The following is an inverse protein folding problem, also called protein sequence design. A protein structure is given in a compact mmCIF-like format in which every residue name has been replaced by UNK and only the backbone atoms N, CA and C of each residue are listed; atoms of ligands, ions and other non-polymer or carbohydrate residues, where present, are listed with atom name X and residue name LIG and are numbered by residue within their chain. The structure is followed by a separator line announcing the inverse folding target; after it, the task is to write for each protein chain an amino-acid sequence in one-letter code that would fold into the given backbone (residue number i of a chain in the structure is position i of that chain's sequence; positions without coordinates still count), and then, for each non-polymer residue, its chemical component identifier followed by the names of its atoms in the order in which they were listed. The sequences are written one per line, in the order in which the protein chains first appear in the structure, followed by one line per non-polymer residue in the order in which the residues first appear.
data_IF_372571099813
#
_entry.id   IF_372571099813
#
_cell.length_a   1.000
_cell.length_b   1.000
_cell.length_c   1.000
_cell.angle_alpha   90.00
_cell.angle_beta   90.00
_cell.angle_gamma   90.00
#
_symmetry.space_group_name_H-M   'P 1'
#
loop_
_entity.id
_entity.type
_entity.pdbx_description
1 polymer ?
#
# COMPACT_ATOMS: atom_id res chain seq x y z
N UNK A 1 20.24 51.77 20.81
CA UNK A 1 19.93 50.43 21.22
C UNK A 1 19.22 49.82 22.00
N UNK A 2 18.44 49.03 21.83
CA UNK A 2 17.47 48.53 22.77
C UNK A 2 18.09 47.57 24.29
N UNK A 3 17.98 48.63 25.87
CA UNK A 3 18.68 48.16 26.98
C UNK A 3 18.22 46.59 27.13
N UNK A 4 19.15 45.76 26.38
CA UNK A 4 19.08 44.30 26.78
C UNK A 4 19.58 44.06 28.32
N UNK A 5 18.62 44.19 29.30
CA UNK A 5 18.88 43.77 30.74
C UNK A 5 19.23 42.48 31.05
N UNK A 6 20.60 42.09 31.89
CA UNK A 6 21.34 41.26 32.40
C UNK A 6 20.45 39.71 32.69
N UNK A 7 20.59 38.74 32.64
CA UNK A 7 20.05 37.55 32.98
C UNK A 7 19.84 38.08 34.47
N UNK A 8 18.84 37.40 35.13
CA UNK A 8 18.22 37.27 36.44
C UNK A 8 18.42 38.89 36.78
N UNK A 9 17.48 39.72 36.03
CA UNK A 9 16.74 40.83 36.41
C UNK A 9 15.85 40.42 37.43
N UNK A 10 15.68 41.73 38.27
CA UNK A 10 14.34 41.91 39.04
C UNK A 10 13.46 42.72 38.91
N UNK A 11 13.85 43.48 37.46
CA UNK A 11 12.97 44.39 37.03
C UNK A 11 11.66 44.21 37.17
N UNK A 12 10.37 44.70 37.34
CA UNK A 12 8.98 44.45 36.62
C UNK A 12 8.76 44.37 35.35
N UNK A 13 9.38 45.26 34.46
CA UNK A 13 9.39 45.51 33.52
C UNK A 13 10.22 44.51 32.30
N UNK A 14 11.06 43.54 32.97
CA UNK A 14 11.84 42.65 32.63
C UNK A 14 11.18 41.48 32.96
N UNK A 15 10.45 41.00 33.87
CA UNK A 15 10.01 39.93 34.32
C UNK A 15 8.95 40.22 33.80
N UNK A 16 7.97 41.35 33.18
CA UNK A 16 6.53 41.00 31.99
C UNK A 16 7.09 40.46 31.21
N UNK A 17 8.77 41.10 30.29
CA UNK A 17 9.23 40.54 29.47
C UNK A 17 9.34 39.59 28.74
N UNK A 18 10.18 38.83 30.21
CA UNK A 18 10.46 37.59 30.20
C UNK A 18 8.90 36.09 30.44
N UNK A 19 7.80 36.85 31.32
CA UNK A 19 6.29 35.72 31.44
C UNK A 19 5.60 36.26 29.51
N UNK A 20 5.93 37.59 28.81
CA UNK A 20 5.22 37.58 28.09
C UNK A 20 5.91 36.38 26.60
N UNK A 21 7.23 36.44 27.12
CA UNK A 21 8.25 36.07 25.62
C UNK A 21 7.64 33.84 26.30
N UNK A 22 7.61 33.51 27.31
CA UNK A 22 7.63 32.84 28.14
C UNK A 22 5.76 32.13 27.25
N UNK A 23 4.93 33.13 27.37
CA UNK A 23 4.12 32.45 27.46
C UNK A 23 3.91 31.65 25.36
N UNK A 24 4.18 33.20 24.92
CA UNK A 24 4.37 32.76 23.19
C UNK A 24 5.23 31.23 22.72
N UNK A 25 6.63 31.52 23.91
CA UNK A 25 6.92 30.02 23.66
C UNK A 25 6.48 29.03 23.70
N UNK A 26 5.53 28.73 24.54
CA UNK A 26 5.19 27.76 25.53
C UNK A 26 3.75 27.62 24.58
N UNK A 27 3.15 28.52 24.10
CA UNK A 27 1.82 28.07 23.97
C UNK A 27 1.16 28.69 22.87
N UNK A 28 2.18 29.48 21.91
CA UNK A 28 2.26 29.85 20.72
C UNK A 28 2.05 28.42 19.76
N UNK A 29 0.90 28.55 18.65
CA UNK A 29 1.14 27.85 17.54
C UNK A 29 1.47 27.82 16.29
N UNK A 30 1.50 29.31 15.79
CA UNK A 30 1.69 29.75 14.67
C UNK A 30 3.42 29.73 14.07
N UNK A 31 3.91 29.85 14.76
CA UNK A 31 5.82 29.41 14.77
C UNK A 31 6.32 28.56 15.33
N UNK A 32 7.22 27.79 14.58
CA UNK A 32 8.44 26.78 15.12
C UNK A 32 9.23 27.51 15.84
N UNK A 33 9.55 29.06 15.70
CA UNK A 33 10.49 29.72 16.43
C UNK A 33 10.42 31.29 16.61
N UNK A 34 10.76 31.39 17.80
CA UNK A 34 10.86 33.16 18.05
C UNK A 34 11.92 33.75 19.05
N UNK A 35 12.26 34.48 18.76
CA UNK A 35 13.16 35.61 19.70
C UNK A 35 13.27 35.34 21.05
N UNK A 36 14.01 35.09 21.54
CA UNK A 36 14.29 35.35 23.46
C UNK A 36 14.13 36.68 23.57
N UNK A 37 13.83 37.26 24.93
CA UNK A 37 14.06 38.40 25.06
C UNK A 37 15.41 38.98 24.67
N UNK A 38 16.84 38.32 23.77
CA UNK A 38 17.94 38.73 24.09
C UNK A 38 17.75 38.81 22.56
N UNK A 39 17.05 38.57 21.64
CA UNK A 39 16.58 38.64 20.44
C UNK A 39 17.52 36.91 19.59
N UNK A 40 17.70 35.85 20.55
CA UNK A 40 18.15 34.84 20.17
C UNK A 40 17.09 34.20 19.57
N UNK A 41 16.86 33.52 18.81
CA UNK A 41 15.60 32.94 18.03
C UNK A 41 15.87 31.47 18.82
N UNK A 42 15.16 31.12 19.34
CA UNK A 42 14.54 29.58 20.07
C UNK A 42 13.53 28.70 19.13
N UNK A 43 13.68 27.68 19.31
CA UNK A 43 12.04 26.71 19.17
C UNK A 43 11.13 26.96 20.14
N UNK A 44 9.77 27.39 19.71
CA UNK A 44 9.04 27.30 20.62
C UNK A 44 8.19 25.70 20.60
N UNK A 45 7.37 25.46 21.58
CA UNK A 45 7.28 23.98 22.00
C UNK A 45 6.55 23.64 20.92
N UNK A 46 5.05 24.38 19.98
CA UNK A 46 4.95 23.96 18.70
C UNK A 46 5.85 23.41 17.87
N UNK A 47 7.35 24.08 17.33
CA UNK A 47 8.35 24.07 17.11
C UNK A 47 9.09 22.38 16.87
N UNK A 48 9.17 22.55 18.34
CA UNK A 48 9.72 21.06 18.79
C UNK A 48 8.72 19.75 18.66
N UNK A 49 7.17 20.11 18.48
CA UNK A 49 6.46 19.09 18.45
C UNK A 49 6.33 19.30 16.54
N UNK A 50 5.98 19.60 16.14
CA UNK A 50 6.11 19.54 14.47
C UNK A 50 8.14 18.85 14.06
N UNK A 51 9.45 19.21 14.75
CA UNK A 51 9.99 18.44 14.28
C UNK A 51 10.21 17.09 15.08
N UNK A 52 9.82 16.78 16.10
CA UNK A 52 8.65 15.10 16.72
C UNK A 52 8.06 14.69 15.26
N UNK A 53 6.88 15.58 14.98
CA UNK A 53 6.32 14.93 13.74
C UNK A 53 7.19 14.27 12.99
N UNK A 54 7.52 15.21 12.00
CA UNK A 54 8.82 15.29 11.37
C UNK A 54 9.83 13.96 11.17
N UNK A 55 10.38 13.72 12.22
CA UNK A 55 11.30 12.76 12.56
C UNK A 55 10.29 11.11 12.31
N UNK A 56 9.23 11.47 12.80
CA UNK A 56 8.19 10.17 13.11
C UNK A 56 7.91 9.63 11.68
N UNK A 57 7.61 10.57 10.46
CA UNK A 57 6.91 10.14 10.03
C UNK A 57 8.55 9.93 9.01
N UNK A 58 9.38 10.67 8.82
CA UNK A 58 11.06 10.14 8.33
C UNK A 58 11.41 8.63 8.84
N UNK A 59 11.02 8.46 10.02
CA UNK A 59 12.02 6.79 10.24
C UNK A 59 10.37 6.10 9.64
N UNK A 60 9.40 6.24 9.72
CA UNK A 60 8.12 5.54 9.05
C UNK A 60 8.19 5.16 7.86
N UNK A 61 8.38 6.15 7.09
CA UNK A 61 8.40 6.12 5.60
C UNK A 61 10.28 5.65 5.38
N UNK A 62 11.08 5.46 5.96
CA UNK A 62 12.13 4.58 5.86
C UNK A 62 12.22 2.92 6.44
N UNK A 63 10.92 3.13 7.32
CA UNK A 63 10.73 1.94 7.91
C UNK A 63 10.02 0.81 6.79
N UNK A 64 9.33 1.95 5.88
CA UNK A 64 8.27 0.97 5.17
C UNK A 64 9.18 0.62 3.50
N UNK A 65 9.77 1.64 3.36
CA UNK A 65 11.02 1.60 2.19
C UNK A 65 12.12 0.85 2.63
N UNK A 66 12.59 0.36 3.88
CA UNK A 66 13.22 -0.98 3.89
C UNK A 66 12.46 -1.94 3.75
N UNK A 67 11.70 -2.79 4.34
CA UNK A 67 10.77 -3.45 4.15
C UNK A 67 10.44 -4.04 2.97
N UNK A 68 10.13 -2.74 1.99
CA UNK A 68 10.29 -3.23 0.89
C UNK A 68 11.58 -3.54 0.34
N UNK A 69 12.39 -3.09 0.37
CA UNK A 69 13.73 -3.54 -0.10
C UNK A 69 14.10 -4.47 0.11
N UNK A 70 13.91 -5.07 1.53
CA UNK A 70 14.35 -6.71 2.21
C UNK A 70 13.82 -8.12 0.92
N UNK A 71 12.67 -7.70 0.06
CA UNK A 71 12.23 -8.45 -0.47
C UNK A 71 11.11 -9.80 0.53
N UNK A 72 10.38 -10.77 -0.56
CA UNK A 72 10.06 -11.60 0.13
C UNK A 72 10.71 -12.85 1.77
N UNK A 73 10.35 -12.99 2.49
CA UNK A 73 10.48 -13.81 3.49
C UNK A 73 9.88 -15.13 3.26
N UNK A 74 11.07 -16.38 2.70
CA UNK A 74 9.97 -17.29 1.91
C UNK A 74 10.20 -18.41 3.56
N UNK A 75 9.13 -18.85 4.04
CA UNK A 75 8.88 -19.97 5.04
C UNK A 75 9.22 -21.19 4.92
N UNK A 76 9.18 -21.65 3.64
CA UNK A 76 9.04 -22.53 2.83
C UNK A 76 7.33 -23.65 2.37
N UNK A 77 7.42 -24.51 2.64
CA UNK A 77 5.84 -25.35 2.15
C UNK A 77 5.14 -24.89 2.83
N UNK A 78 3.79 -24.71 3.01
CA UNK A 78 2.56 -24.97 3.71
C UNK A 78 2.26 -25.78 4.78
N UNK A 79 2.37 -25.85 6.04
CA UNK A 79 2.52 -26.84 6.90
C UNK A 79 1.12 -26.07 8.14
N UNK A 80 0.24 -26.88 8.54
CA UNK A 80 -0.31 -26.96 9.89
C UNK A 80 0.34 -26.98 11.19
N UNK A 81 0.62 -25.57 11.82
CA UNK A 81 1.33 -24.92 13.26
C UNK A 81 2.42 -24.73 12.53
N UNK A 82 2.57 -23.56 11.27
CA UNK A 82 3.83 -23.12 10.58
C UNK A 82 3.48 -21.67 10.89
N UNK A 83 4.10 -20.75 11.77
CA UNK A 83 4.11 -19.27 12.36
C UNK A 83 4.00 -18.24 11.16
N UNK A 84 2.97 -17.30 11.07
CA UNK A 84 3.85 -16.19 10.29
C UNK A 84 3.16 -14.91 11.04
N UNK A 85 5.02 -14.46 11.26
CA UNK A 85 5.18 -13.80 12.62
C UNK A 85 5.21 -12.03 11.91
N UNK A 86 5.66 -11.85 10.23
CA UNK A 86 5.53 -11.05 10.00
C UNK A 86 4.98 -10.90 8.34
N UNK A 87 4.85 -9.16 8.03
CA UNK A 87 4.38 -9.30 6.62
C UNK A 87 4.87 -9.64 5.81
N UNK A 88 5.91 -9.87 5.80
CA UNK A 88 6.77 -10.09 4.10
C UNK A 88 7.20 -11.91 3.95
N UNK A 89 6.89 -12.24 5.32
CA UNK A 89 6.48 -13.81 5.15
C UNK A 89 5.66 -14.09 4.08
N UNK A 90 6.42 -15.57 2.94
CA UNK A 90 5.24 -16.30 2.01
C UNK A 90 5.71 -17.45 2.10
N UNK A 91 4.56 -18.11 2.48
CA UNK A 91 4.11 -19.62 1.92
C UNK A 91 3.61 -20.15 0.89
N UNK A 92 4.89 -21.42 0.34
CA UNK A 92 4.60 -21.93 -0.74
C UNK A 92 3.44 -23.25 -0.68
N UNK A 93 2.41 -22.91 -1.69
CA UNK A 93 1.38 -24.12 -1.62
C UNK A 93 0.34 -24.22 -3.25
N UNK A 94 0.82 -25.75 -3.51
CA UNK A 94 0.34 -26.17 -5.19
C UNK A 94 0.61 -24.84 -5.82
N UNK A 95 2.03 -24.74 -6.02
CA UNK A 95 2.93 -24.10 -7.51
C UNK A 95 2.80 -22.87 -6.91
N UNK A 96 2.53 -22.44 -6.20
CA UNK A 96 2.46 -20.37 -5.55
C UNK A 96 2.73 -19.75 -4.14
N UNK A 97 2.82 -19.00 -4.55
CA UNK A 97 3.43 -18.15 -3.00
C UNK A 97 2.35 -17.51 -2.82
N UNK A 98 1.88 -17.44 -1.46
CA UNK A 98 0.92 -17.16 -0.47
C UNK A 98 1.24 -16.34 0.06
N UNK A 99 0.74 -14.87 0.61
CA UNK A 99 1.23 -13.88 2.21
C UNK A 99 -0.34 -13.73 2.60
N UNK A 100 -0.01 -13.79 3.89
CA UNK A 100 -1.34 -13.68 4.79
C UNK A 100 -1.13 -11.95 4.57
N UNK A 101 -2.51 -11.84 4.95
CA UNK A 101 -3.39 -10.48 4.82
C UNK A 101 -4.13 -10.34 6.03
N UNK A 102 -3.75 -10.99 7.06
CA UNK A 102 -4.80 -11.17 8.56
C UNK A 102 -3.89 -10.61 9.15
N UNK A 103 -4.27 -10.16 10.50
CA UNK A 103 -3.86 -10.14 11.90
C UNK A 103 -2.57 -10.81 12.20
N UNK A 104 -1.10 -10.53 12.47
CA UNK A 104 -0.13 -10.81 12.79
C UNK A 104 0.59 -11.17 14.60
N UNK A 105 0.13 -12.12 15.02
CA UNK A 105 0.84 -13.26 14.77
C UNK A 105 0.19 -14.30 14.63
N UNK A 106 0.27 -14.78 13.20
CA UNK A 106 -1.01 -15.72 12.85
C UNK A 106 -0.11 -17.29 12.60
N UNK A 107 -0.69 -18.33 13.73
CA UNK A 107 -0.46 -19.77 13.04
C UNK A 107 -1.49 -20.44 12.31
N UNK A 108 -1.10 -20.98 10.89
CA UNK A 108 -2.44 -21.85 10.06
C UNK A 108 -2.32 -23.23 10.51
N UNK A 109 -3.70 -22.90 11.05
CA UNK A 109 -4.48 -24.18 11.36
C UNK A 109 -5.08 -25.12 10.17
N UNK A 110 -5.72 -24.29 8.93
CA UNK A 110 -6.29 -25.15 7.98
C UNK A 110 -5.17 -25.71 7.13
N UNK A 111 -5.26 -26.95 6.06
CA UNK A 111 -4.28 -27.41 5.40
C UNK A 111 -4.52 -26.82 3.85
N UNK A 112 -5.26 -26.11 3.75
CA UNK A 112 -4.87 -25.20 2.29
C UNK A 112 -5.06 -23.73 2.81
N UNK A 113 -5.06 -22.52 2.23
CA UNK A 113 -5.18 -21.10 2.22
C UNK A 113 -6.71 -21.21 2.31
N UNK A 114 -7.45 -22.14 1.42
CA UNK A 114 -8.96 -21.80 1.45
C UNK A 114 -9.44 -22.17 3.10
N UNK A 115 -8.80 -22.99 3.09
CA UNK A 115 -9.31 -23.53 4.97
C UNK A 115 -9.05 -23.01 5.52
N UNK A 116 -7.63 -21.75 5.73
CA UNK A 116 -6.98 -21.32 6.47
C UNK A 116 -7.78 -19.87 6.63
N UNK A 117 -8.80 -19.03 6.65
CA UNK A 117 -9.48 -18.29 6.03
C UNK A 117 -9.61 -17.69 4.76
N UNK A 118 -9.42 -18.43 3.98
CA UNK A 118 -9.78 -18.32 2.73
C UNK A 118 -8.82 -17.34 1.62
N UNK A 119 -9.15 -17.36 0.29
CA UNK A 119 -8.04 -17.03 -0.52
C UNK A 119 -8.70 -15.60 -0.93
N UNK A 120 -8.15 -14.57 -0.71
CA UNK A 120 -8.01 -12.99 -1.34
C UNK A 120 -8.55 -13.23 -3.01
N UNK A 121 -10.25 -12.72 -3.83
CA UNK A 121 -10.62 -12.04 -4.48
C UNK A 121 -11.41 -11.00 -4.82
N UNK A 122 -11.57 -10.81 -5.99
CA UNK A 122 -12.51 -9.46 -5.83
C UNK A 122 -14.57 -10.84 -5.34
N UNK A 123 -14.42 -11.91 -6.02
CA UNK A 123 -15.76 -12.32 -5.25
C UNK A 123 -15.38 -12.77 -3.26
N UNK A 124 -14.30 -13.21 -2.68
CA UNK A 124 -13.68 -12.99 -1.60
C UNK A 124 -13.26 -12.02 -1.17
N UNK A 125 -13.49 -10.83 -0.63
CA UNK A 125 -12.82 -9.71 -0.45
C UNK A 125 -12.20 -9.89 1.20
N UNK A 126 -12.70 -10.49 1.81
CA UNK A 126 -12.38 -11.37 3.41
C UNK A 126 -11.17 -11.75 3.55
N UNK A 127 -10.78 -12.86 2.15
CA UNK A 127 -9.67 -13.79 2.38
C UNK A 127 -8.62 -13.21 3.06
N UNK A 128 -8.07 -14.05 3.89
CA UNK A 128 -6.70 -13.93 4.66
C UNK A 128 -5.61 -14.12 4.03
N UNK A 129 -5.85 -15.18 2.83
CA UNK A 129 -4.59 -15.45 2.09
C UNK A 129 -4.58 -14.18 0.97
N UNK A 130 -3.18 -13.79 0.19
CA UNK A 130 -3.28 -13.61 -1.28
C UNK A 130 -2.33 -14.40 -1.59
N UNK A 131 -2.13 -14.70 -2.86
CA UNK A 131 -1.58 -15.21 -3.98
C UNK A 131 -0.63 -14.37 -4.72
N UNK A 132 0.43 -14.15 -4.08
CA UNK A 132 1.35 -13.30 -5.16
C UNK A 132 2.25 -13.72 -5.85
N UNK A 133 2.16 -14.78 -6.27
CA UNK A 133 2.49 -15.66 -7.77
C UNK A 133 1.50 -15.00 -8.57
N UNK A 134 1.64 -15.54 -10.22
CA UNK A 134 1.02 -15.11 -11.36
C UNK A 134 -0.15 -16.23 -10.77
N UNK A 135 -0.69 -16.44 -10.11
CA UNK A 135 -1.37 -17.57 -9.98
C UNK A 135 -3.37 -16.91 -9.91
N UNK A 136 -3.57 -16.27 -9.78
CA UNK A 136 -4.03 -15.19 -9.51
C UNK A 136 -4.49 -14.62 -11.24
N UNK A 137 -3.05 -14.28 -11.75
CA UNK A 137 -3.28 -13.70 -13.45
C UNK A 137 -3.29 -15.05 -14.31
N UNK A 138 -2.72 -16.42 -13.65
CA UNK A 138 -3.10 -17.70 -14.77
C UNK A 138 -4.74 -17.86 -14.51
N UNK A 139 -5.20 -18.02 -13.40
CA UNK A 139 -6.20 -18.32 -13.71
C UNK A 139 -7.55 -17.23 -14.25
N UNK A 140 -7.24 -15.61 -14.08
CA UNK A 140 -7.87 -14.96 -14.53
C UNK A 140 -7.51 -15.26 -16.29
N UNK A 141 -6.51 -15.27 -16.79
CA UNK A 141 -6.25 -15.77 -17.87
C UNK A 141 -6.74 -17.16 -18.76
N UNK A 142 -6.54 -18.17 -17.68
CA UNK A 142 -7.17 -19.70 -18.21
C UNK A 142 -8.79 -19.64 -18.16
N UNK A 143 -9.62 -18.37 -17.42
CA UNK A 143 -10.96 -18.86 -17.62
C UNK A 143 -11.74 -18.72 -18.17
N UNK A 144 -13.06 -18.71 -18.61
CA UNK A 144 -14.04 -18.66 -19.89
C UNK A 144 -13.90 -17.23 -20.61
N UNK A 145 -13.77 -15.93 -19.41
CA UNK A 145 -13.46 -14.74 -19.98
C UNK A 145 -11.82 -14.41 -19.85
N UNK A 146 -10.95 -15.55 -20.16
CA UNK A 146 -9.22 -14.95 -20.36
C UNK A 146 -8.80 -14.22 -21.60
N UNK A 147 -9.46 -14.23 -22.32
CA UNK A 147 -9.56 -13.34 -23.74
C UNK A 147 -9.95 -12.31 -23.49
N UNK A 148 -10.76 -12.08 -22.79
CA UNK A 148 -11.51 -10.36 -22.25
C UNK A 148 -10.71 -9.64 -21.35
N UNK A 149 -9.58 -10.55 -20.90
CA UNK A 149 -8.37 -10.21 -19.58
C UNK A 149 -7.39 -9.57 -20.72
N UNK A 150 -7.01 -9.75 -21.72
CA UNK A 150 -5.36 -9.48 -22.73
C UNK A 150 -6.15 -8.72 -23.72
N UNK A 151 -5.64 -7.35 -23.65
CA UNK A 151 -5.62 -6.70 -24.63
C UNK A 151 -4.99 -6.31 -25.86
N UNK A 152 -5.36 -5.66 -26.63
CA UNK A 152 -4.26 -5.17 -28.30
C UNK A 152 -4.43 -3.81 -28.14
N UNK A 153 -4.21 -2.91 -28.02
CA UNK A 153 -4.51 -1.72 -27.95
C UNK A 153 -5.31 -1.27 -27.18
N UNK A 154 -6.97 -0.82 -27.66
CA UNK A 154 -8.25 -0.49 -26.72
C UNK A 154 -9.30 -1.75 -26.81
N UNK A 155 -8.53 -2.37 -27.68
CA UNK A 155 -9.73 -3.87 -27.58
C UNK A 155 -9.07 -5.00 -26.93
N UNK A 156 -10.36 -5.70 -26.32
CA UNK A 156 -9.87 -7.27 -25.57
C UNK A 156 -9.51 -8.46 -26.84
N UNK A 157 -8.47 -9.34 -26.70
CA UNK A 157 -8.45 -10.17 -27.66
C UNK A 157 -9.17 -11.12 -27.94
N UNK A 158 -10.34 -11.76 -27.16
CA UNK A 158 -11.65 -11.65 -27.57
C UNK A 158 -12.70 -11.54 -28.50
N UNK A 159 -12.65 -9.71 -28.47
CA UNK A 159 -13.43 -9.10 -29.80
C UNK A 159 -12.22 -9.15 -31.10
N UNK A 160 -11.27 -8.90 -30.64
CA UNK A 160 -10.56 -9.26 -31.93
C UNK A 160 -10.10 -10.55 -32.75
N UNK A 161 -10.36 -12.02 -31.82
CA UNK A 161 -10.49 -13.03 -32.11
C UNK A 161 -11.72 -13.13 -33.30
N UNK A 162 -12.97 -12.43 -32.96
CA UNK A 162 -14.58 -12.50 -33.70
C UNK A 162 -14.35 -11.66 -34.56
N UNK A 163 -13.74 -10.21 -34.73
CA UNK A 163 -13.70 -9.50 -35.58
C UNK A 163 -12.98 -10.28 -37.00
N UNK A 164 -12.04 -11.17 -36.74
CA UNK A 164 -10.86 -11.90 -37.58
C UNK A 164 -11.50 -12.71 -37.64
N UNK A 165 -11.95 -13.71 -37.43
CA UNK A 165 -12.78 -14.72 -37.97
C UNK A 165 -12.66 -14.88 -39.43
N UNK A 166 -13.47 -13.66 -39.85
CA UNK A 166 -13.91 -13.36 -41.48
C UNK A 166 -12.64 -13.39 -42.41
N UNK A 167 -11.55 -12.64 -41.59
CA UNK A 167 -10.45 -12.58 -42.56
C UNK A 167 -9.55 -13.52 -42.79
N UNK A 168 -9.88 -14.70 -42.11
CA UNK A 168 -8.87 -16.09 -42.36
C UNK A 168 -9.86 -16.95 -42.32
N UNK A 169 -10.83 -16.70 -43.23
CA UNK A 169 -11.71 -17.66 -44.27
C UNK A 169 -12.07 -17.78 -45.37
N UNK A 170 -11.73 -18.53 -46.10
CA UNK A 170 -11.91 -18.63 -48.20
C UNK A 170 -12.86 -18.37 -48.52
N UNK A 171 -12.65 -17.32 -49.49
CA UNK A 171 -14.60 -17.62 -50.33
C UNK A 171 -15.50 -18.71 -50.04
N UNK A 172 -15.15 -20.02 -49.83
CA UNK A 172 -15.56 -21.63 -49.86
C UNK A 172 -16.15 -21.29 -48.61
N UNK A 173 -15.43 -20.97 -47.91
CA UNK A 173 -15.91 -21.08 -46.55
C UNK A 173 -17.06 -20.43 -46.11
N UNK A 174 -17.00 -18.89 -46.46
CA UNK A 174 -17.83 -17.73 -46.03
C UNK A 174 -19.35 -18.36 -46.82
N UNK A 175 -19.16 -18.64 -48.36
CA UNK A 175 -20.41 -18.94 -48.65
C UNK A 175 -21.06 -20.74 -47.65
N UNK A 176 -20.09 -21.83 -47.32
CA UNK A 176 -21.21 -22.20 -46.40
C UNK A 176 -21.35 -21.97 -45.26
N UNK A 177 -20.82 -21.02 -44.62
CA UNK A 177 -21.47 -20.67 -43.40
C UNK A 177 -22.94 -19.55 -43.82
N UNK A 178 -23.24 -19.23 -45.24
CA UNK A 178 -24.23 -18.26 -45.55
C UNK A 178 -25.49 -19.07 -45.88
N UNK A 179 -24.97 -20.46 -46.90
CA UNK A 179 -25.83 -21.78 -47.22
C UNK A 179 -26.30 -22.58 -46.30
N UNK A 180 -26.13 -22.56 -45.22
CA UNK A 180 -26.76 -23.38 -44.20
C UNK A 180 -27.98 -22.84 -43.75
N UNK A 181 -29.11 -23.42 -44.06
CA UNK A 181 -30.51 -22.59 -43.66
C UNK A 181 -30.90 -23.36 -42.12
N UNK A 182 -30.91 -22.37 -41.39
CA UNK A 182 -31.72 -22.62 -40.04
C UNK A 182 -31.08 -22.13 -38.88
N UNK A 183 -29.85 -20.99 -38.84
CA UNK A 183 -29.43 -20.52 -37.46
C UNK A 183 -30.08 -19.44 -37.72
N UNK A 184 -30.83 -19.15 -36.65
CA UNK A 184 -31.39 -17.14 -36.32
C UNK A 184 -30.63 -16.97 -35.96
N UNK A 185 -30.03 -15.38 -36.32
CA UNK A 185 -29.22 -15.15 -36.14
C UNK A 185 -29.90 -14.20 -34.96
#
# INVERSE_FOLDING_TARGET
MANIEKLGSSSPEVLLKNATNLDKLVNGRESESLPDRFGVLRKTWHGMEMIFNRFIDYITGRGEQAVAAIGWQELGNWAVGLAVDNRQQIVYYNGSWYKYLGELEHVIAGDSPENDGGVWSAANPTGKWSNIGDAALRSNLGSGEGAMKVYRNASPLARIIRSSIFEYLTEADQQALLTIPGVNV
#
